data_IF_185386796459
#
_entry.id   IF_185386796459
#
_cell.length_a   1.000
_cell.length_b   1.000
_cell.length_c   1.000
_cell.angle_alpha   90.00
_cell.angle_beta   90.00
_cell.angle_gamma   90.00
#
_symmetry.space_group_name_H-M   'P 1'
#
loop_
_entity.id
_entity.type
_entity.pdbx_description
1 polymer ?
#
# COMPACT_ATOMS: atom_id res chain seq x y z
N UNK A 1 19.41 -3.75 27.58
CA UNK A 1 20.52 -2.48 26.24
C UNK A 1 19.57 -2.44 24.81
N UNK A 2 18.83 -1.20 25.09
CA UNK A 2 17.98 -1.63 23.99
C UNK A 2 18.43 -0.75 22.48
N UNK A 3 18.78 -1.50 21.68
CA UNK A 3 19.35 -1.14 20.28
C UNK A 3 18.27 0.02 19.51
N UNK A 4 17.79 1.18 19.58
CA UNK A 4 17.21 1.71 18.72
C UNK A 4 17.74 1.64 17.51
N UNK A 5 16.99 0.69 16.26
CA UNK A 5 17.13 1.02 14.75
C UNK A 5 17.09 2.02 14.28
N UNK A 6 18.68 2.45 13.88
CA UNK A 6 18.95 3.23 12.90
C UNK A 6 18.32 3.75 11.70
N UNK A 7 17.37 2.59 11.13
CA UNK A 7 16.38 2.96 10.10
C UNK A 7 15.11 3.72 10.65
N UNK A 8 15.41 3.95 11.53
CA UNK A 8 14.08 5.17 12.27
C UNK A 8 14.48 6.51 11.35
N UNK A 9 15.40 7.13 11.42
CA UNK A 9 16.02 8.51 11.40
C UNK A 9 15.73 8.81 9.96
N UNK A 10 15.76 8.05 8.96
CA UNK A 10 15.11 8.62 7.50
C UNK A 10 14.04 8.84 7.04
N UNK A 11 12.86 8.65 7.79
CA UNK A 11 11.72 8.34 7.72
C UNK A 11 10.98 10.07 7.16
N UNK A 12 11.37 11.32 8.03
CA UNK A 12 10.88 12.62 8.06
C UNK A 12 11.57 13.69 7.62
N UNK A 13 12.60 13.31 6.70
CA UNK A 13 13.61 14.54 6.21
C UNK A 13 13.03 15.18 5.13
N UNK A 14 12.16 15.08 4.02
CA UNK A 14 11.74 15.49 2.48
C UNK A 14 11.09 16.89 3.18
N UNK A 15 9.79 16.52 3.48
CA UNK A 15 8.98 17.73 3.73
C UNK A 15 9.15 18.71 4.73
N UNK A 16 10.14 18.33 5.79
CA UNK A 16 10.24 19.56 6.68
C UNK A 16 11.94 20.30 5.61
N UNK A 17 12.43 19.92 4.14
CA UNK A 17 13.52 20.59 3.82
C UNK A 17 12.63 21.70 3.29
N UNK A 18 11.52 21.58 2.77
CA UNK A 18 10.44 22.69 2.10
C UNK A 18 10.22 23.85 3.09
N UNK A 19 11.66 24.48 4.07
CA UNK A 19 11.76 26.07 4.52
C UNK A 19 11.36 26.96 4.02
N UNK A 20 10.01 26.97 4.49
CA UNK A 20 9.61 28.37 3.82
C UNK A 20 8.01 28.93 4.83
N UNK A 21 7.88 30.30 4.29
CA UNK A 21 6.43 30.49 5.37
C UNK A 21 4.95 30.21 4.98
N UNK A 22 4.80 29.10 5.84
CA UNK A 22 3.66 28.16 5.46
C UNK A 22 2.70 28.81 6.51
N UNK A 23 1.47 29.77 5.60
CA UNK A 23 0.20 30.16 5.83
C UNK A 23 -0.60 29.10 6.36
N UNK A 24 -1.78 29.17 7.02
CA UNK A 24 -3.08 28.97 6.70
C UNK A 24 -3.88 28.96 5.53
N UNK A 25 -4.20 28.03 4.99
CA UNK A 25 -4.98 28.30 3.77
C UNK A 25 -6.76 26.95 3.73
N UNK A 26 -7.04 27.35 2.79
CA UNK A 26 -7.69 26.27 1.88
C UNK A 26 -7.20 25.22 0.87
N UNK A 27 -7.81 24.57 0.64
CA UNK A 27 -7.69 23.41 -0.27
C UNK A 27 -8.09 23.89 -1.93
N UNK A 28 -6.74 23.76 -2.51
CA UNK A 28 -6.48 24.47 -3.32
C UNK A 28 -7.96 23.66 -4.71
N UNK A 29 -7.67 22.54 -4.31
CA UNK A 29 -9.17 22.04 -4.90
C UNK A 29 -10.55 21.26 -4.24
N UNK A 30 -11.31 21.11 -4.84
CA UNK A 30 -12.50 20.33 -4.23
C UNK A 30 -12.13 18.57 -3.97
N UNK A 31 -12.62 18.19 -2.77
CA UNK A 31 -12.40 16.95 -2.60
C UNK A 31 -12.82 15.87 -4.04
N UNK A 32 -13.95 16.15 -4.62
CA UNK A 32 -14.21 15.35 -5.88
C UNK A 32 -12.92 15.65 -6.97
N UNK A 33 -12.53 16.45 -6.92
CA UNK A 33 -11.58 16.59 -7.75
C UNK A 33 -10.03 15.86 -7.48
N UNK A 34 -9.50 15.45 -6.54
CA UNK A 34 -8.63 14.81 -5.88
C UNK A 34 -8.77 13.66 -6.65
N UNK A 35 -9.87 12.84 -6.89
CA UNK A 35 -10.10 11.71 -7.60
C UNK A 35 -9.43 11.75 -9.06
N UNK A 36 -10.02 13.00 -9.65
CA UNK A 36 -9.13 13.47 -10.96
C UNK A 36 -7.49 13.48 -11.14
N UNK A 37 -6.82 14.29 -10.73
CA UNK A 37 -5.72 14.67 -9.92
C UNK A 37 -4.19 13.21 -10.04
N UNK A 38 -3.80 13.68 -11.49
CA UNK A 38 -2.62 12.75 -11.81
C UNK A 38 -1.42 12.87 -10.84
N UNK A 39 -0.63 12.47 -10.12
CA UNK A 39 0.46 12.37 -9.33
C UNK A 39 1.39 12.44 -10.10
N UNK A 40 2.55 12.99 -9.80
CA UNK A 40 3.92 12.57 -10.42
C UNK A 40 4.46 11.02 -10.27
N UNK A 41 5.10 10.32 -11.32
CA UNK A 41 5.30 9.15 -11.38
C UNK A 41 6.29 8.84 -10.43
N UNK A 42 6.71 9.21 -9.72
CA UNK A 42 7.69 8.69 -8.28
C UNK A 42 6.56 8.64 -7.13
N UNK A 43 6.14 9.28 -6.61
CA UNK A 43 4.82 9.28 -5.66
C UNK A 43 4.74 8.08 -5.46
N UNK A 44 4.33 7.26 -5.92
CA UNK A 44 3.95 5.31 -5.40
C UNK A 44 4.99 5.04 -5.13
N UNK A 45 6.51 5.27 -5.68
CA UNK A 45 7.12 4.50 -5.27
C UNK A 45 7.92 4.90 -3.93
N UNK A 46 7.50 6.48 -3.58
CA UNK A 46 7.85 6.95 -2.37
C UNK A 46 6.74 6.60 -1.36
N UNK A 47 5.73 6.45 -1.49
CA UNK A 47 4.57 5.49 -0.67
C UNK A 47 5.34 4.50 0.01
N UNK A 48 5.27 3.68 -1.08
CA UNK A 48 5.68 2.17 -1.26
C UNK A 48 6.82 2.33 -0.66
N UNK A 49 7.85 3.00 -0.56
CA UNK A 49 9.00 2.79 -0.05
C UNK A 49 8.85 2.97 1.46
N UNK A 50 7.98 4.54 2.32
CA UNK A 50 7.72 5.07 3.25
C UNK A 50 6.86 3.81 4.15
N UNK A 51 6.45 3.25 3.44
CA UNK A 51 5.66 2.15 3.79
C UNK A 51 5.92 0.38 4.03
N UNK A 52 6.86 0.76 3.58
CA UNK A 52 7.44 -1.07 2.97
C UNK A 52 6.51 -1.45 2.18
N UNK A 53 5.39 -1.01 1.08
CA UNK A 53 4.15 -1.73 1.02
C UNK A 53 4.65 -2.13 -0.83
N UNK A 54 3.65 -2.75 -1.44
CA UNK A 54 4.01 -2.88 -3.25
C UNK A 54 3.54 -1.61 -3.90
N UNK A 55 4.53 -1.74 -4.54
CA UNK A 55 4.39 0.02 -6.08
C UNK A 55 3.11 0.38 -6.36
N UNK A 56 2.79 -1.10 -6.89
CA UNK A 56 1.26 -1.61 -7.61
C UNK A 56 0.13 -1.51 -6.47
N UNK A 57 0.05 -1.50 -5.31
CA UNK A 57 -0.50 -1.21 -4.22
C UNK A 57 -0.90 0.26 -3.70
N UNK A 58 0.39 1.12 -3.36
CA UNK A 58 0.70 1.98 -3.50
C UNK A 58 -0.12 3.15 -4.19
N UNK A 59 0.10 3.06 -5.37
CA UNK A 59 -0.48 3.52 -7.01
C UNK A 59 -1.94 3.72 -6.67
N UNK A 60 -2.28 2.83 -6.04
CA UNK A 60 -4.20 2.40 -5.92
C UNK A 60 -4.10 3.33 -4.43
N UNK A 61 -3.77 3.56 -4.07
CA UNK A 61 -3.88 4.57 -2.49
C UNK A 61 -3.86 5.51 -2.87
N UNK A 62 -3.30 6.22 -3.33
CA UNK A 62 -3.11 8.04 -3.93
C UNK A 62 -4.05 8.73 -3.73
N UNK A 63 -5.18 8.33 -4.40
CA UNK A 63 -6.39 8.35 -4.62
C UNK A 63 -7.16 8.73 -3.72
N UNK A 64 -7.94 7.61 -2.94
CA UNK A 64 -8.68 7.54 -1.88
C UNK A 64 -7.73 8.63 -0.90
N UNK A 65 -6.24 8.39 -0.69
CA UNK A 65 -5.95 8.96 0.57
C UNK A 65 -5.58 10.58 -0.06
N UNK A 66 -5.46 10.92 -0.93
CA UNK A 66 -5.28 12.44 -1.61
C UNK A 66 -7.13 13.23 -1.22
N UNK A 67 -8.12 11.91 -1.75
CA UNK A 67 -9.29 12.85 -0.95
C UNK A 67 -9.92 12.85 0.09
N UNK A 68 -9.12 11.72 0.84
CA UNK A 68 -9.14 12.08 2.12
C UNK A 68 -8.33 13.06 2.95
N UNK A 69 -7.38 13.60 3.00
CA UNK A 69 -6.26 14.55 2.94
C UNK A 69 -7.27 15.55 2.92
N UNK A 70 -7.31 16.17 1.65
CA UNK A 70 -8.66 17.14 0.93
C UNK A 70 -9.57 17.64 2.31
N UNK A 71 -10.17 16.56 2.22
CA UNK A 71 -11.15 16.46 3.37
C UNK A 71 -10.80 16.97 4.40
N UNK A 72 -10.19 16.07 4.96
CA UNK A 72 -9.64 16.17 6.53
C UNK A 72 -8.87 16.82 7.15
N UNK A 73 -7.49 16.85 6.07
CA UNK A 73 -6.33 17.60 6.68
C UNK A 73 -6.46 19.23 7.02
N UNK A 74 -5.34 19.50 7.12
CA UNK A 74 -5.02 21.38 7.47
C UNK A 74 -4.25 21.26 6.67
N UNK A 75 -4.54 22.70 5.74
CA UNK A 75 -3.98 23.07 4.48
C UNK A 75 -3.04 24.16 4.47
N UNK A 76 -2.16 24.33 4.43
CA UNK A 76 -0.77 25.61 4.33
C UNK A 76 -0.97 25.68 2.86
N UNK A 77 -0.38 27.36 2.60
CA UNK A 77 0.16 27.69 1.05
C UNK A 77 1.50 28.54 1.70
N UNK A 78 2.44 28.14 0.00
CA UNK A 78 3.88 28.83 0.66
C UNK A 78 3.74 29.72 -0.49
N UNK A 79 3.90 30.92 -0.34
CA UNK A 79 3.56 31.71 -1.46
C UNK A 79 4.81 31.68 -2.76
N UNK A 80 5.73 31.60 -2.37
CA UNK A 80 7.41 32.00 -2.74
C UNK A 80 7.38 30.95 -4.34
N UNK A 81 7.11 29.36 -3.80
CA UNK A 81 7.10 28.47 -4.75
C UNK A 81 6.02 27.93 -5.21
N UNK A 82 4.73 29.46 -4.86
CA UNK A 82 3.19 28.53 -5.23
C UNK A 82 2.89 27.38 -4.88
N UNK A 83 3.19 26.90 -3.52
CA UNK A 83 3.12 25.40 -3.34
C UNK A 83 1.89 25.11 -2.03
N UNK A 84 1.12 24.04 -1.79
CA UNK A 84 -0.20 24.13 -0.97
C UNK A 84 0.88 22.65 -0.47
N UNK A 85 0.71 22.49 1.34
CA UNK A 85 0.79 21.51 1.57
C UNK A 85 -0.57 20.93 2.70
N UNK A 86 -1.09 19.61 2.28
CA UNK A 86 -1.53 18.98 3.30
C UNK A 86 -1.07 18.24 4.04
N UNK A 87 -1.38 18.20 5.53
CA UNK A 87 -1.18 17.56 6.54
C UNK A 87 -2.26 16.89 7.63
N UNK A 88 -2.14 15.94 7.93
CA UNK A 88 -3.17 15.10 9.07
C UNK A 88 -1.77 15.00 9.88
N UNK A 89 -2.31 15.73 11.42
CA UNK A 89 -1.46 15.86 12.41
C UNK A 89 -2.31 15.10 13.39
N UNK A 90 -1.88 14.37 14.27
CA UNK A 90 -2.20 13.85 15.94
C UNK A 90 -1.12 14.17 16.80
N UNK A 91 -0.27 13.52 17.75
CA UNK A 91 0.83 13.60 18.49
C UNK A 91 1.81 13.73 17.32
N UNK A 92 2.22 13.48 16.42
CA UNK A 92 2.85 13.53 15.71
C UNK A 92 2.27 13.63 13.60
N UNK A 93 3.11 13.40 13.11
CA UNK A 93 2.80 14.29 11.37
C UNK A 93 2.63 12.50 10.74
N UNK A 94 0.83 12.17 10.80
CA UNK A 94 0.67 11.09 9.82
C UNK A 94 0.56 11.08 8.63
N UNK A 95 0.24 11.90 8.08
CA UNK A 95 0.21 11.79 6.51
C UNK A 95 0.38 13.59 6.03
N UNK A 96 1.30 13.51 5.14
CA UNK A 96 1.36 14.77 4.32
C UNK A 96 1.48 14.65 2.82
N UNK A 97 1.31 15.68 1.93
CA UNK A 97 1.22 15.52 0.23
C UNK A 97 1.66 17.45 0.25
N UNK A 98 3.01 17.20 -0.36
CA UNK A 98 3.00 18.41 -1.25
C UNK A 98 2.54 18.69 -2.54
N UNK A 99 1.63 19.72 -2.44
CA UNK A 99 0.75 19.35 -3.73
C UNK A 99 0.99 20.92 -4.73
N UNK A 100 1.12 20.81 -5.54
CA UNK A 100 1.02 21.86 -6.88
C UNK A 100 0.12 22.56 -6.92
N UNK A 101 -0.16 23.77 -7.68
CA UNK A 101 -1.25 24.72 -7.71
C UNK A 101 -2.57 24.11 -8.45
N UNK A 102 -2.80 23.71 -9.06
CA UNK A 102 -3.72 23.17 -9.85
C UNK A 102 -4.02 21.34 -9.34
N UNK A 103 -3.47 21.28 -7.70
CA UNK A 103 -3.73 20.20 -6.73
C UNK A 103 -2.83 18.80 -7.19
N UNK A 104 -1.81 18.88 -8.17
CA UNK A 104 -1.39 17.59 -8.52
C UNK A 104 -0.09 17.57 -7.11
N UNK A 105 -0.47 15.94 -6.47
CA UNK A 105 0.40 15.47 -5.29
C UNK A 105 2.06 15.32 -5.98
N UNK A 106 2.75 16.34 -5.29
CA UNK A 106 4.10 16.07 -5.96
C UNK A 106 5.09 15.29 -5.01
N UNK A 107 4.97 15.34 -3.53
CA UNK A 107 5.79 15.01 -2.76
C UNK A 107 4.68 13.98 -1.94
N UNK A 108 5.16 13.00 -0.98
CA UNK A 108 4.53 12.39 -0.01
C UNK A 108 5.31 12.65 1.43
N UNK A 109 5.32 12.55 2.35
CA UNK A 109 5.88 12.10 3.62
C UNK A 109 5.04 12.09 4.82
N UNK A 110 5.52 11.26 6.24
CA UNK A 110 5.05 11.26 6.79
C UNK A 110 6.34 10.77 8.34
N UNK A 111 5.83 11.19 9.24
CA UNK A 111 7.22 10.67 10.68
C UNK A 111 6.86 9.53 10.97
N UNK A 112 6.03 8.14 10.49
CA UNK A 112 5.89 7.17 10.86
C UNK A 112 5.59 5.84 10.08
N UNK A 113 5.90 4.76 10.02
CA UNK A 113 5.51 3.77 9.44
C UNK A 113 4.13 3.69 9.92
N UNK A 114 2.36 3.04 8.63
CA UNK A 114 1.87 3.01 9.04
C UNK A 114 1.36 1.96 9.92
N UNK A 115 2.26 0.78 10.02
CA UNK A 115 2.37 0.03 11.42
C UNK A 115 1.72 0.07 12.87
N UNK A 116 2.80 1.61 12.76
CA UNK A 116 2.89 2.01 13.68
C UNK A 116 1.91 3.69 14.01
N UNK A 117 1.37 3.51 12.78
CA UNK A 117 -0.18 4.72 12.97
C UNK A 117 -0.94 4.60 13.90
N UNK A 118 -0.87 5.69 14.97
CA UNK A 118 -2.02 6.12 16.71
C UNK A 118 -3.52 6.31 15.65
N UNK A 119 -3.24 6.35 13.79
CA UNK A 119 -4.94 6.90 13.62
C UNK A 119 -5.48 5.02 13.95
N UNK A 120 -7.27 5.62 14.48
CA UNK A 120 -7.86 4.88 14.74
C UNK A 120 -8.33 4.84 13.17
N UNK A 121 -8.38 3.34 12.92
CA UNK A 121 -8.94 2.54 11.35
C UNK A 121 -10.42 2.04 12.10
N UNK A 122 -11.22 3.00 11.83
CA UNK A 122 -12.55 2.32 12.03
C UNK A 122 -12.58 0.70 10.92
N UNK A 123 -12.65 -0.02 11.91
CA UNK A 123 -13.22 -1.25 9.87
C UNK A 123 -14.07 -0.57 9.47
N UNK A 124 -14.09 -1.03 8.13
CA UNK A 124 -14.81 -1.20 6.73
C UNK A 124 -16.60 -1.69 7.55
N UNK A 125 -17.69 -0.97 7.86
CA UNK A 125 -18.93 -1.64 8.35
C UNK A 125 -18.86 -3.03 7.26
N UNK A 126 -19.74 -3.82 7.72
CA UNK A 126 -20.52 -4.93 6.96
C UNK A 126 -21.12 -4.52 5.85
N UNK A 127 -21.05 -5.41 4.85
CA UNK A 127 -21.68 -4.94 3.60
C UNK A 127 -21.39 -3.67 3.01
N UNK A 128 -20.67 -2.58 3.76
CA UNK A 128 -20.39 -1.86 2.81
C UNK A 128 -19.44 -1.96 1.78
N UNK A 129 -19.84 -1.13 0.68
CA UNK A 129 -18.76 -1.43 -0.66
C UNK A 129 -17.57 -1.05 -0.54
N UNK A 130 -16.66 -1.14 -0.72
CA UNK A 130 -15.51 -0.20 -0.78
C UNK A 130 -14.88 -0.05 -2.18
N UNK A 131 -13.85 0.88 -2.67
CA UNK A 131 -13.00 1.12 -3.92
C UNK A 131 -12.05 1.69 -3.76
N UNK A 132 -11.18 0.83 -4.55
CA UNK A 132 -10.04 1.44 -4.82
C UNK A 132 -9.54 1.11 -6.39
N UNK A 133 -9.50 2.25 -7.14
CA UNK A 133 -9.39 2.33 -8.13
C UNK A 133 -7.72 2.58 -8.40
N UNK A 134 -6.87 2.29 -10.03
CA UNK A 134 -6.08 2.86 -10.25
C UNK A 134 -6.38 3.92 -10.67
N UNK A 135 -4.88 4.38 -10.99
CA UNK A 135 -4.36 6.50 -11.25
C UNK A 135 -5.44 6.88 -12.12
N UNK A 136 -5.46 5.94 -13.43
CA UNK A 136 -6.33 6.18 -15.00
C UNK A 136 -7.95 5.40 -14.31
N UNK A 137 -8.31 5.01 -13.72
CA UNK A 137 -9.51 4.28 -13.03
C UNK A 137 -10.79 5.89 -13.09
N UNK A 138 -12.13 5.34 -13.75
CA UNK A 138 -12.92 6.63 -12.96
C UNK A 138 -13.51 6.95 -11.48
N UNK A 139 -14.28 8.01 -11.41
CA UNK A 139 -14.84 8.33 -9.99
C UNK A 139 -15.16 7.17 -9.19
N UNK A 140 -14.88 6.97 -7.96
CA UNK A 140 -15.72 6.03 -7.01
C UNK A 140 -16.78 6.27 -7.14
N UNK A 141 -17.65 4.77 -7.39
CA UNK A 141 -19.44 4.85 -7.17
C UNK A 141 -19.76 6.08 -6.17
N UNK A 142 -20.78 5.97 -6.05
CA UNK A 142 -21.69 6.54 -5.01
C UNK A 142 -21.93 5.80 -4.01
N UNK A 143 -21.83 6.41 -2.89
CA UNK A 143 -21.70 5.50 -1.20
C UNK A 143 -21.18 4.47 -0.64
N UNK A 144 -19.67 4.41 -1.59
CA UNK A 144 -18.60 3.61 -1.37
C UNK A 144 -17.92 4.33 0.07
N UNK A 145 -17.43 3.45 0.61
CA UNK A 145 -16.22 3.94 2.27
C UNK A 145 -15.10 3.84 1.39
N UNK A 146 -13.88 4.83 1.67
CA UNK A 146 -12.94 4.67 1.70
C UNK A 146 -12.15 4.00 2.74
N UNK A 147 -11.08 3.02 2.83
CA UNK A 147 -10.33 2.24 3.02
C UNK A 147 -9.13 2.27 2.98
N UNK A 148 -8.60 2.93 2.25
CA UNK A 148 -7.28 3.24 2.18
C UNK A 148 -6.09 2.85 3.81
N UNK A 149 -6.74 3.40 4.56
CA UNK A 149 -6.17 3.20 5.49
C UNK A 149 -5.79 2.32 6.36
N UNK A 150 -7.00 0.98 5.91
CA UNK A 150 -6.75 0.01 6.38
C UNK A 150 -6.04 -1.12 5.78
N UNK A 151 -6.00 -0.76 4.33
CA UNK A 151 -5.68 -1.74 3.07
C UNK A 151 -4.20 -1.25 3.49
N UNK A 152 -3.55 -0.05 4.28
CA UNK A 152 -2.34 0.23 4.12
C UNK A 152 -1.41 0.01 5.37
N UNK A 153 -2.72 -0.08 6.38
CA UNK A 153 -2.14 -1.25 7.75
C UNK A 153 -1.79 -2.79 7.30
N UNK A 154 -2.76 -3.24 6.48
CA UNK A 154 -3.07 -4.72 6.20
C UNK A 154 -1.60 -4.81 5.57
N UNK A 155 -1.31 -3.91 4.50
CA UNK A 155 -0.28 -4.30 3.89
C UNK A 155 1.08 -4.15 4.66
N UNK A 156 1.12 -2.92 5.27
CA UNK A 156 2.38 -2.41 6.06
C UNK A 156 2.92 -3.66 7.02
N UNK A 157 1.80 -4.35 7.68
CA UNK A 157 1.97 -5.03 9.12
C UNK A 157 1.97 -6.65 8.31
N UNK A 158 1.68 -6.70 6.85
CA UNK A 158 1.89 -8.16 6.59
C UNK A 158 3.43 -8.49 6.77
N UNK A 159 3.14 -10.24 7.12
CA UNK A 159 4.69 -10.70 7.03
C UNK A 159 5.40 -10.77 5.44
N UNK A 160 4.49 -10.61 4.61
CA UNK A 160 4.53 -11.27 3.04
C UNK A 160 4.39 -10.05 2.83
N UNK A 161 5.11 -9.80 1.24
CA UNK A 161 4.63 -9.11 -0.08
C UNK A 161 3.64 -9.86 -1.42
N UNK A 162 2.71 -9.46 -1.66
CA UNK A 162 1.48 -10.04 -2.35
C UNK A 162 1.97 -9.06 -3.49
N UNK A 163 2.34 -9.65 -4.98
CA UNK A 163 1.99 -9.05 -5.96
C UNK A 163 0.19 -8.60 -6.44
N UNK A 164 0.09 -8.10 -7.70
CA UNK A 164 -1.08 -8.10 -8.29
C UNK A 164 -1.35 -9.70 -8.77
N UNK A 165 -1.08 -9.37 -9.82
CA UNK A 165 -1.26 -11.21 -10.36
C UNK A 165 -1.73 -12.50 -9.51
N UNK A 166 -1.24 -12.15 -7.83
CA UNK A 166 -1.80 -13.44 -7.05
C UNK A 166 -3.00 -13.01 -6.33
N UNK A 167 -3.05 -11.73 -6.20
CA UNK A 167 -4.49 -11.39 -5.84
C UNK A 167 -5.71 -11.83 -7.14
N UNK A 168 -5.41 -11.09 -8.34
CA UNK A 168 -6.33 -11.62 -9.37
C UNK A 168 -6.34 -13.38 -9.54
N UNK A 169 -5.15 -13.86 -9.51
CA UNK A 169 -5.32 -15.07 -9.56
C UNK A 169 -5.90 -16.43 -8.73
N UNK A 170 -6.36 -15.86 -7.32
CA UNK A 170 -6.50 -15.93 -5.75
C UNK A 170 -8.06 -15.36 -6.50
N UNK A 171 -8.60 -14.65 -7.12
CA UNK A 171 -10.21 -14.09 -7.21
C UNK A 171 -10.33 -14.81 -7.84
N UNK A 172 -9.73 -15.18 -9.03
CA UNK A 172 -10.17 -16.19 -10.02
C UNK A 172 -10.55 -17.31 -9.74
N UNK A 173 -9.47 -18.03 -8.79
CA UNK A 173 -9.77 -19.37 -8.28
C UNK A 173 -10.71 -19.45 -6.81
N UNK A 174 -11.08 -18.74 -6.30
CA UNK A 174 -11.70 -18.96 -5.17
C UNK A 174 -13.23 -18.34 -5.69
N UNK A 175 -13.22 -17.57 -6.43
CA UNK A 175 -14.57 -17.11 -6.66
C UNK A 175 -15.32 -17.13 -8.48
N UNK A 176 -14.54 -17.47 -8.78
CA UNK A 176 -14.64 -17.62 -10.66
C UNK A 176 -14.76 -16.30 -11.31
N UNK A 177 -14.07 -15.10 -10.45
CA UNK A 177 -14.47 -14.05 -10.90
C UNK A 177 -13.39 -13.08 -11.13
N UNK A 178 -13.00 -12.14 -12.16
CA UNK A 178 -11.79 -11.54 -12.36
C UNK A 178 -11.84 -10.38 -10.99
N UNK A 179 -10.33 -9.92 -10.63
CA UNK A 179 -10.96 -8.49 -9.39
C UNK A 179 -11.03 -7.38 -10.33
N UNK A 180 -11.93 -6.78 -9.31
CA UNK A 180 -12.13 -5.50 -10.04
C UNK A 180 -12.26 -4.16 -9.11
N UNK A 181 -12.09 -2.85 -9.37
CA UNK A 181 -11.75 -1.49 -8.44
C UNK A 181 -13.03 -1.99 -7.16
N UNK A 182 -13.71 -2.51 -7.13
CA UNK A 182 -14.48 -3.02 -6.04
C UNK A 182 -14.48 -4.10 -5.31
N UNK A 183 -13.64 -4.88 -5.64
CA UNK A 183 -13.28 -6.40 -5.04
C UNK A 183 -12.27 -6.46 -4.85
N UNK A 184 -11.38 -5.72 -5.15
CA UNK A 184 -9.69 -5.43 -4.86
C UNK A 184 -9.20 -5.83 -3.53
N UNK A 185 -10.01 -4.57 -2.81
CA UNK A 185 -9.84 -4.41 -0.92
C UNK A 185 -9.77 -5.61 -0.41
N UNK A 186 -11.66 -6.30 -0.90
CA UNK A 186 -11.19 -8.00 -0.20
C UNK A 186 -10.20 -8.92 -0.77
N UNK A 187 -10.27 -9.03 -1.98
CA UNK A 187 -9.19 -9.78 -2.89
C UNK A 187 -8.11 -10.13 -2.17
N UNK A 188 -7.01 -8.93 -2.16
CA UNK A 188 -6.02 -8.31 -1.54
C UNK A 188 -5.81 -8.34 0.06
N UNK A 189 -7.01 -8.48 0.80
CA UNK A 189 -6.93 -8.86 2.47
C UNK A 189 -7.26 -10.51 2.66
N UNK A 190 -7.82 -10.82 1.36
CA UNK A 190 -7.86 -12.43 1.70
C UNK A 190 -6.46 -12.74 1.15
N UNK A 191 -6.11 -12.17 0.04
CA UNK A 191 -4.73 -12.77 -0.43
C UNK A 191 -3.56 -12.61 0.62
N UNK A 192 -3.42 -11.63 1.19
CA UNK A 192 -2.79 -11.28 2.68
C UNK A 192 -2.93 -12.32 3.64
N UNK A 193 -4.28 -12.67 4.42
CA UNK A 193 -4.38 -13.50 4.96
C UNK A 193 -4.34 -15.34 4.73
N UNK A 194 -4.11 -15.40 3.58
CA UNK A 194 -4.01 -16.88 2.89
C UNK A 194 -2.24 -17.31 2.90
N UNK A 195 -1.53 -15.95 2.26
CA UNK A 195 -0.33 -16.27 1.82
C UNK A 195 0.63 -15.72 3.87
N UNK A 196 -0.19 -15.70 5.11
CA UNK A 196 0.94 -15.18 5.97
C UNK A 196 1.37 -16.96 6.83
N UNK A 197 0.81 -17.65 6.08
CA UNK A 197 1.42 -19.25 6.97
C UNK A 197 2.48 -19.51 5.94
N UNK A 198 2.61 -19.30 5.06
CA UNK A 198 3.93 -19.26 4.04
C UNK A 198 5.32 -19.06 4.75
N UNK A 199 4.95 -17.92 5.48
CA UNK A 199 6.42 -17.61 6.13
C UNK A 199 7.09 -18.18 7.06
N UNK A 200 6.50 -19.28 7.97
CA UNK A 200 6.49 -20.04 8.81
C UNK A 200 7.32 -21.23 8.24
N UNK A 201 6.94 -21.74 6.97
CA UNK A 201 7.43 -22.59 6.17
C UNK A 201 8.65 -22.18 5.47
N UNK A 202 8.80 -21.03 5.18
CA UNK A 202 9.98 -20.35 4.90
C UNK A 202 11.15 -19.98 5.97
N UNK A 203 10.96 -20.47 7.24
CA UNK A 203 11.97 -19.64 8.30
C UNK A 203 12.90 -20.70 7.82
N UNK A 204 14.12 -20.17 8.15
CA UNK A 204 15.72 -20.86 8.34
C UNK A 204 15.91 -21.24 6.58
N UNK A 205 15.15 -20.91 5.89
CA UNK A 205 15.90 -21.76 4.43
C UNK A 205 16.38 -20.40 4.01
N UNK A 206 17.90 -20.43 3.09
CA UNK A 206 18.54 -20.09 2.64
C UNK A 206 17.74 -18.83 1.47
N UNK A 207 17.96 -17.97 1.14
CA UNK A 207 17.25 -16.92 -0.40
C UNK A 207 17.19 -17.46 -1.32
N UNK A 208 16.33 -17.65 -2.01
CA UNK A 208 15.70 -17.72 -3.23
C UNK A 208 14.74 -18.38 -3.94
N UNK A 209 14.20 -18.54 -4.76
CA UNK A 209 12.67 -19.30 -5.40
C UNK A 209 12.45 -20.63 -4.41
N UNK A 210 11.05 -21.11 -4.20
CA UNK A 210 10.38 -21.84 -3.14
C UNK A 210 8.75 -22.03 -3.98
N UNK A 211 8.38 -23.22 -4.20
CA UNK A 211 7.24 -23.42 -4.80
C UNK A 211 6.77 -24.09 -3.48
N UNK A 212 5.69 -23.44 -2.42
CA UNK A 212 4.84 -23.73 -1.43
C UNK A 212 3.68 -24.65 -1.53
N UNK A 213 3.40 -25.94 -1.39
CA UNK A 213 1.78 -26.26 -1.49
C UNK A 213 1.29 -26.40 0.09
N UNK A 214 -0.01 -25.76 -0.28
CA UNK A 214 -0.70 -25.61 1.18
C UNK A 214 -2.41 -25.44 0.70
N UNK A 215 -3.33 -25.61 1.35
CA UNK A 215 -4.68 -25.83 1.36
C UNK A 215 -5.42 -25.64 -0.08
N UNK A 216 -4.69 -27.09 -1.08
CA UNK A 216 -5.11 -27.13 -2.10
C UNK A 216 -4.20 -25.95 -3.48
N UNK A 217 -3.21 -25.08 -3.05
CA UNK A 217 -2.88 -24.09 -3.59
C UNK A 217 -1.52 -24.54 -3.80
N UNK A 218 -0.90 -23.99 -4.79
CA UNK A 218 0.78 -24.35 -4.96
C UNK A 218 0.84 -22.60 -4.94
N UNK A 219 2.00 -22.33 -4.02
CA UNK A 219 2.29 -20.83 -3.81
C UNK A 219 3.87 -20.54 -4.60
N UNK A 220 4.50 -19.21 -5.50
CA UNK A 220 5.17 -19.26 -5.58
C UNK A 220 5.96 -18.14 -5.09
N UNK A 221 6.70 -17.98 -3.94
CA UNK A 221 7.70 -17.13 -3.07
C UNK A 221 9.01 -17.09 -3.51
N UNK A 222 9.38 -15.70 -3.78
CA UNK A 222 10.45 -15.22 -3.90
C UNK A 222 11.31 -14.72 -2.28
N UNK A 223 12.37 -15.36 -1.84
CA UNK A 223 13.00 -14.62 -0.41
C UNK A 223 14.51 -14.19 -1.17
N UNK A 224 14.68 -12.80 -0.40
CA UNK A 224 15.96 -12.13 -0.76
C UNK A 224 16.88 -11.98 0.21
N UNK A 225 18.32 -11.58 0.56
CA UNK A 225 19.07 -11.64 1.70
C UNK A 225 18.95 -10.49 2.01
N UNK A 226 18.07 -9.78 1.68
CA UNK A 226 17.65 -8.10 2.29
C UNK A 226 16.46 -8.39 3.71
N UNK A 227 16.60 -7.14 4.65
CA UNK A 227 15.03 -7.36 5.35
C UNK A 227 13.86 -6.88 4.82
N UNK A 228 13.96 -7.26 3.82
CA UNK A 228 12.48 -7.25 2.80
C UNK A 228 11.70 -8.73 3.40
N UNK A 229 10.05 -8.51 2.89
CA UNK A 229 9.48 -9.36 3.36
C UNK A 229 9.51 -10.65 1.87
N UNK A 230 9.30 -11.97 2.27
CA UNK A 230 9.23 -12.83 1.33
C UNK A 230 8.31 -12.15 0.20
N UNK A 231 8.12 -12.10 -1.09
CA UNK A 231 7.17 -11.69 -1.93
C UNK A 231 6.96 -12.91 -2.80
N UNK A 232 5.31 -12.58 -2.81
CA UNK A 232 4.17 -14.08 -3.63
C UNK A 232 4.40 -13.24 -4.89
N UNK A 233 5.00 -14.29 -5.66
CA UNK A 233 5.07 -14.32 -6.66
C UNK A 233 3.99 -14.59 -7.69
N UNK A 234 3.38 -15.98 -7.85
CA UNK A 234 2.17 -16.30 -8.75
C UNK A 234 1.67 -18.04 -7.35
N UNK A 235 0.29 -17.91 -7.94
CA UNK A 235 -0.22 -19.29 -7.17
C UNK A 235 -1.39 -20.02 -7.99
N UNK A 236 -1.61 -20.92 -8.00
CA UNK A 236 -1.94 -22.23 -8.90
C UNK A 236 -2.48 -23.18 -8.04
N UNK A 237 -4.05 -24.16 -8.43
CA UNK A 237 -4.68 -24.94 -7.73
C UNK A 237 -3.47 -26.05 -8.24
N UNK A 238 -3.23 -27.48 -6.90
CA UNK A 238 -2.81 -28.65 -7.23
C UNK A 238 -3.70 -28.98 -7.79
N UNK A 239 -2.55 -29.38 -9.05
CA UNK A 239 -3.19 -30.47 -10.19
C UNK A 239 -2.27 -31.35 -10.11
N UNK A 240 -2.82 -32.70 -9.76
CA UNK A 240 -2.20 -34.11 -9.71
C UNK A 240 -1.85 -34.64 -8.64
N UNK A 241 -0.85 -35.48 -8.04
CA UNK A 241 -0.02 -36.46 -7.17
C UNK A 241 0.64 -35.46 -6.10
N UNK A 242 0.83 -35.87 -5.12
CA UNK A 242 1.47 -35.87 -3.74
C UNK A 242 2.43 -34.78 -4.32
N UNK A 243 2.47 -33.25 -3.79
CA UNK A 243 3.29 -32.32 -4.06
C UNK A 243 4.36 -31.89 -2.74
N UNK A 244 5.29 -32.15 -2.38
CA UNK A 244 6.62 -31.65 -1.43
C UNK A 244 5.96 -30.55 -0.63
N UNK A 245 5.54 -30.47 0.39
CA UNK A 245 5.63 -29.21 1.25
C UNK A 245 5.98 -27.90 0.82
N UNK A 246 7.13 -28.45 0.80
CA UNK A 246 8.17 -26.72 0.00
C UNK A 246 9.30 -27.01 -0.88
N UNK A 247 9.85 -26.94 -1.88
CA UNK A 247 10.43 -26.98 -2.93
C UNK A 247 11.32 -26.03 -3.41
N UNK A 248 12.63 -25.98 -3.27
CA UNK A 248 13.36 -24.57 -3.60
C UNK A 248 13.19 -25.10 -5.07
N UNK A 249 12.87 -23.92 -5.81
CA UNK A 249 12.88 -23.67 -7.82
C UNK A 249 14.40 -22.97 -8.21
N UNK A 250 14.64 -24.09 -9.31
CA UNK A 250 15.95 -23.44 -9.54
C UNK A 250 15.95 -21.81 -9.81
N UNK A 251 16.89 -21.41 -10.09
CA UNK A 251 17.14 -19.47 -10.62
C UNK A 251 16.59 -20.07 -12.17
N UNK A 252 16.00 -18.78 -12.42
CA UNK A 252 15.52 -18.41 -13.48
C UNK A 252 17.00 -18.09 -14.43
N UNK A 253 17.21 -18.72 -15.31
CA UNK A 253 18.17 -18.67 -16.60
C UNK A 253 17.61 -18.16 -17.09
N UNK A 254 17.99 -16.41 -17.36
CA UNK A 254 17.47 -15.33 -17.94
C UNK A 254 17.67 -15.76 -19.53
#
# INVERSE_FOLDING_TARGET
>A
MTMTNAADRHVSTSLHRHVGLWQPAAAPIPASAAYTVRCVSGLPGAVAALHGIEPWLASMLIRPMFADLVTSGRWFFEPSRKLFRVEQRRKRLCHALLVARRGVPLHYGTSHPDARCLAHVAPVPEGASTWLGELDSGLPPRGVVSCWRQVLRCSSTSPVSITRDVVERLARIQHGRPCTERTIVGDYSAAVVAAKPLVDMLTGRPPGRYSVAGDGLVWIVATDCSPRRPVVLAVHPIVGHRMQPVRRLAPHRR
#
